data_IF_431376956215
#
_entry.id   IF_431376956215
#
_cell.length_a   1.000
_cell.length_b   1.000
_cell.length_c   1.000
_cell.angle_alpha   90.00
_cell.angle_beta   90.00
_cell.angle_gamma   90.00
#
_symmetry.space_group_name_H-M   'P 1'
#
loop_
_entity.id
_entity.type
_entity.pdbx_description
1 polymer ?
#
# COMPACT_ATOMS: atom_id res chain seq x y z
N UNK A 1 -13.96 -50.95 -36.26
CA UNK A 1 -12.90 -49.66 -36.89
C UNK A 1 -13.36 -48.46 -36.10
N UNK A 2 -14.30 -48.30 -35.93
CA UNK A 2 -14.97 -46.38 -34.69
C UNK A 2 -14.05 -46.43 -33.43
N UNK A 3 -14.09 -47.83 -32.73
CA UNK A 3 -13.50 -47.10 -31.15
C UNK A 3 -12.17 -46.93 -31.01
N UNK A 4 -11.71 -46.81 -32.17
CA UNK A 4 -9.38 -46.85 -31.89
C UNK A 4 -9.57 -44.99 -32.38
N UNK A 5 -10.40 -44.55 -32.93
CA UNK A 5 -10.55 -43.29 -33.49
C UNK A 5 -10.91 -42.11 -31.96
N UNK A 6 -11.64 -42.43 -31.45
CA UNK A 6 -12.58 -42.13 -29.85
C UNK A 6 -11.54 -41.89 -28.97
N UNK A 7 -10.39 -42.60 -28.44
CA UNK A 7 -9.72 -42.66 -27.68
C UNK A 7 -8.91 -41.63 -27.72
N UNK A 8 -8.21 -41.15 -28.79
CA UNK A 8 -7.10 -39.93 -29.11
C UNK A 8 -7.76 -38.80 -28.58
N UNK A 9 -9.15 -38.27 -29.06
CA UNK A 9 -10.14 -37.32 -29.20
C UNK A 9 -10.28 -37.24 -27.42
N UNK A 10 -10.87 -38.19 -26.98
CA UNK A 10 -11.11 -38.17 -25.45
C UNK A 10 -10.18 -37.31 -25.18
N UNK A 11 -8.74 -38.01 -24.91
CA UNK A 11 -7.49 -37.53 -24.34
C UNK A 11 -7.22 -36.54 -24.38
N UNK A 12 -7.25 -36.00 -25.86
CA UNK A 12 -7.22 -34.48 -26.19
C UNK A 12 -8.16 -33.17 -25.93
N UNK A 13 -9.53 -33.89 -25.61
CA UNK A 13 -10.91 -32.84 -24.70
C UNK A 13 -10.40 -32.65 -23.56
N UNK A 14 -9.30 -33.84 -22.77
CA UNK A 14 -9.54 -34.39 -21.01
C UNK A 14 -8.53 -33.19 -20.83
N UNK A 15 -7.25 -33.14 -21.64
CA UNK A 15 -5.70 -32.46 -22.08
C UNK A 15 -6.07 -31.29 -21.88
N UNK A 16 -7.07 -30.56 -22.92
CA UNK A 16 -7.52 -29.15 -22.97
C UNK A 16 -8.72 -28.70 -22.03
N UNK A 17 -9.73 -29.70 -21.42
CA UNK A 17 -10.13 -28.65 -20.36
C UNK A 17 -9.26 -28.59 -18.92
N UNK A 18 -8.50 -29.95 -18.86
CA UNK A 18 -7.30 -29.65 -17.81
C UNK A 18 -6.53 -28.15 -17.85
N UNK A 19 -6.00 -28.11 -19.08
CA UNK A 19 -5.05 -27.10 -19.27
C UNK A 19 -5.92 -25.54 -19.01
N UNK A 20 -7.12 -25.56 -19.52
CA UNK A 20 -7.88 -24.78 -19.13
C UNK A 20 -8.31 -24.24 -17.83
N UNK A 21 -8.76 -25.52 -16.99
CA UNK A 21 -8.80 -24.88 -15.55
C UNK A 21 -7.73 -24.88 -15.10
N UNK A 22 -6.09 -25.02 -14.95
CA UNK A 22 -5.24 -24.76 -14.33
C UNK A 22 -5.35 -23.50 -14.44
N UNK A 23 -5.12 -23.03 -15.95
CA UNK A 23 -4.72 -21.60 -16.43
C UNK A 23 -5.90 -20.45 -15.40
N UNK A 24 -7.01 -21.03 -15.99
CA UNK A 24 -8.34 -20.31 -14.94
C UNK A 24 -7.72 -20.01 -13.45
N UNK A 25 -7.70 -21.29 -13.24
CA UNK A 25 -7.54 -20.98 -11.63
C UNK A 25 -5.74 -20.08 -11.25
N UNK A 26 -4.91 -20.44 -12.44
CA UNK A 26 -4.10 -19.45 -11.76
C UNK A 26 -4.09 -18.09 -12.60
N UNK A 27 -4.39 -17.62 -13.61
CA UNK A 27 -5.73 -16.38 -13.62
C UNK A 27 -6.62 -15.78 -12.66
N UNK A 28 -7.29 -16.70 -11.64
CA UNK A 28 -7.81 -16.07 -10.33
C UNK A 28 -6.66 -15.81 -9.41
N UNK A 29 -5.69 -15.84 -9.64
CA UNK A 29 -4.06 -15.76 -8.61
C UNK A 29 -4.74 -14.46 -7.78
N UNK A 30 -4.82 -13.47 -7.00
CA UNK A 30 -5.68 -12.52 -6.20
C UNK A 30 -4.47 -11.55 -6.54
N UNK A 31 -5.15 -10.44 -7.60
CA UNK A 31 -4.55 -9.54 -7.79
C UNK A 31 -3.81 -9.10 -6.83
N UNK A 32 -2.53 -8.88 -6.42
CA UNK A 32 -2.27 -7.98 -5.10
C UNK A 32 -2.26 -6.47 -5.53
N UNK A 33 -3.27 -6.13 -4.67
CA UNK A 33 -3.81 -4.41 -4.56
C UNK A 33 -2.72 -3.98 -3.46
N UNK A 34 -2.29 -3.35 -4.58
CA UNK A 34 -0.52 -2.73 -3.68
C UNK A 34 -1.24 -2.22 -1.79
N UNK A 35 -0.05 -1.54 -1.26
CA UNK A 35 -0.91 -0.80 0.13
C UNK A 35 -1.50 0.14 -0.20
N UNK A 36 -2.68 0.30 0.62
CA UNK A 36 -3.63 1.46 0.67
C UNK A 36 -2.62 2.75 1.35
N UNK A 37 -2.70 3.51 -0.10
CA UNK A 37 -2.29 4.87 0.17
C UNK A 37 -3.00 5.88 0.88
N UNK A 38 -2.37 6.72 2.38
CA UNK A 38 -2.87 7.43 3.03
C UNK A 38 -3.30 9.01 2.33
N UNK A 39 -2.32 9.06 2.11
CA UNK A 39 -2.29 10.46 1.33
C UNK A 39 -3.01 10.80 -0.15
N UNK A 40 -4.39 10.82 0.38
CA UNK A 40 -5.01 10.19 -1.30
C UNK A 40 -5.53 11.40 -2.16
N UNK A 41 -5.67 12.95 -0.78
CA UNK A 41 -6.43 14.09 -1.56
C UNK A 41 -5.56 15.11 -1.31
N UNK A 42 -4.28 16.11 -2.11
CA UNK A 42 -3.13 16.81 -1.62
C UNK A 42 -4.25 18.15 -1.10
N UNK A 43 -5.70 18.44 -0.86
CA UNK A 43 -6.03 19.92 -0.01
C UNK A 43 -6.57 18.90 0.94
N UNK A 44 -6.71 17.64 1.22
CA UNK A 44 -7.25 17.15 2.59
C UNK A 44 -6.45 16.94 3.70
N UNK A 45 -7.01 17.01 4.95
CA UNK A 45 -6.57 17.12 5.96
C UNK A 45 -6.64 15.64 6.90
N UNK A 46 -5.69 15.08 7.05
CA UNK A 46 -5.01 13.87 7.72
C UNK A 46 -5.21 13.77 8.70
N UNK A 47 -6.15 13.57 9.92
CA UNK A 47 -5.32 13.92 11.69
C UNK A 47 -4.90 12.36 11.73
N UNK A 48 -3.27 12.10 12.14
CA UNK A 48 -2.62 11.15 12.01
C UNK A 48 -2.50 10.94 14.11
N UNK A 49 -2.17 10.39 14.61
CA UNK A 49 -2.37 9.95 15.98
C UNK A 49 -0.36 9.95 15.94
N UNK A 50 0.33 10.86 17.30
CA UNK A 50 1.39 10.39 17.46
C UNK A 50 1.55 9.54 18.67
N UNK A 51 2.10 8.57 18.29
CA UNK A 51 2.80 7.44 18.54
C UNK A 51 3.51 7.24 19.54
N UNK A 52 4.46 7.95 19.09
CA UNK A 52 6.41 7.92 19.71
C UNK A 52 6.96 9.40 19.20
N UNK A 53 7.30 9.79 20.49
CA UNK A 53 8.40 10.45 20.30
C UNK A 53 9.35 10.48 20.72
N UNK A 54 11.03 10.64 20.13
CA UNK A 54 12.28 9.95 20.80
C UNK A 54 12.89 11.15 20.08
N UNK A 55 14.04 11.78 21.42
CA UNK A 55 14.87 12.53 21.17
C UNK A 55 16.22 12.08 20.80
N UNK A 56 16.66 12.87 20.17
CA UNK A 56 17.85 12.69 19.05
C UNK A 56 18.94 13.14 19.95
N UNK A 57 19.02 14.51 20.22
CA UNK A 57 19.78 15.39 21.07
C UNK A 57 18.84 16.58 21.38
N UNK A 58 19.83 17.23 22.42
CA UNK A 58 19.37 18.68 23.03
C UNK A 58 18.19 19.16 22.29
N UNK A 59 17.94 19.02 20.82
CA UNK A 59 16.93 20.32 19.97
C UNK A 59 16.47 19.52 19.25
N UNK A 60 17.21 17.88 18.84
CA UNK A 60 16.37 17.51 17.81
C UNK A 60 15.60 16.18 18.43
N UNK A 61 14.41 16.12 17.83
CA UNK A 61 13.30 14.80 17.66
C UNK A 61 12.09 14.25 16.52
N UNK A 62 12.35 13.32 17.00
CA UNK A 62 11.85 12.36 15.50
C UNK A 62 10.36 11.88 16.30
N UNK A 63 9.43 12.32 15.48
CA UNK A 63 8.12 11.90 15.98
C UNK A 63 7.52 10.72 15.15
N UNK A 64 6.98 9.98 15.52
CA UNK A 64 6.14 8.51 14.59
C UNK A 64 4.95 9.04 14.81
N UNK A 65 4.33 9.00 13.29
CA UNK A 65 2.82 9.51 13.19
C UNK A 65 2.10 7.78 12.65
N UNK A 66 1.25 7.71 13.66
CA UNK A 66 0.50 6.13 13.03
C UNK A 66 -0.63 6.24 11.76
N UNK A 67 -0.30 5.27 10.80
CA UNK A 67 -1.09 6.11 9.30
C UNK A 67 -2.53 4.84 10.03
N UNK A 68 -3.45 4.89 8.92
CA UNK A 68 -4.90 4.15 9.56
C UNK A 68 -5.56 3.05 9.21
N UNK A 69 -3.87 2.27 8.93
CA UNK A 69 -3.60 0.89 9.06
C UNK A 69 -2.19 0.69 8.80
N UNK A 70 -1.88 -0.66 9.77
CA UNK A 70 -0.34 -0.91 9.67
C UNK A 70 0.28 -1.63 8.54
N UNK A 71 -0.87 -2.22 7.48
CA UNK A 71 -0.17 -2.23 6.16
C UNK A 71 -0.47 -0.88 5.07
N UNK A 72 -0.69 0.32 5.30
CA UNK A 72 -0.96 1.47 4.62
C UNK A 72 0.61 2.13 4.49
N UNK A 73 0.76 2.84 3.55
CA UNK A 73 1.82 3.65 3.44
C UNK A 73 1.51 4.87 3.38
N UNK A 74 2.20 5.90 3.73
CA UNK A 74 1.86 7.11 3.08
C UNK A 74 1.61 7.97 1.82
N UNK A 75 2.46 7.21 0.74
CA UNK A 75 2.16 7.38 -0.41
C UNK A 75 2.65 9.16 -1.16
N UNK A 76 3.56 9.49 -0.69
CA UNK A 76 4.49 10.94 -0.87
C UNK A 76 5.38 10.31 -2.04
N UNK A 77 5.42 10.89 -3.49
CA UNK A 77 6.08 10.37 -4.30
C UNK A 77 7.74 11.27 -4.01
N UNK A 78 8.80 11.11 -4.54
CA UNK A 78 10.20 11.35 -3.86
C UNK A 78 10.11 12.59 -4.70
N UNK A 79 10.55 13.78 -3.63
CA UNK A 79 10.56 15.00 -4.02
C UNK A 79 9.85 15.82 -3.71
N UNK A 80 8.48 15.62 -2.99
CA UNK A 80 7.50 15.85 -2.02
C UNK A 80 7.96 16.31 -1.00
N UNK A 81 6.96 17.06 -0.19
CA UNK A 81 7.05 17.34 1.30
C UNK A 81 4.73 17.21 1.79
N UNK A 82 5.37 17.51 3.12
CA UNK A 82 3.67 17.67 3.60
C UNK A 82 3.55 18.74 4.15
N UNK A 83 2.37 18.91 4.55
CA UNK A 83 1.88 19.83 5.20
C UNK A 83 1.57 20.12 6.64
N UNK A 84 2.14 19.87 8.24
CA UNK A 84 1.38 19.99 9.56
C UNK A 84 0.99 21.10 9.72
N UNK A 85 -0.64 21.07 10.18
CA UNK A 85 -1.00 22.51 10.81
C UNK A 85 -1.92 21.78 11.97
N UNK A 86 -1.40 23.27 12.70
CA UNK A 86 -1.87 23.38 14.14
C UNK A 86 -2.33 24.77 14.50
N UNK A 87 -3.17 24.76 15.24
CA UNK A 87 -3.61 25.79 16.25
C UNK A 87 -2.77 26.32 17.66
N UNK A 88 -2.04 27.04 17.30
CA UNK A 88 -0.81 27.48 18.28
C UNK A 88 -1.23 28.95 18.65
N UNK A 89 -1.33 29.10 20.42
CA UNK A 89 -1.95 29.95 20.82
C UNK A 89 -2.93 31.25 20.34
N UNK A 90 -3.77 30.14 19.77
CA UNK A 90 -4.84 30.68 18.97
C UNK A 90 -4.80 31.11 17.27
N UNK A 91 -3.74 30.99 16.98
CA UNK A 91 -3.21 30.96 14.81
C UNK A 91 -2.79 29.92 14.48
N UNK A 92 -3.45 29.93 13.52
CA UNK A 92 -3.21 28.46 12.84
C UNK A 92 -1.68 28.98 12.01
N UNK A 93 -0.99 27.57 12.47
CA UNK A 93 0.15 27.88 12.10
C UNK A 93 0.71 26.48 10.99
N UNK A 94 0.99 26.80 9.99
CA UNK A 94 1.63 25.64 8.72
C UNK A 94 3.11 25.35 8.40
N UNK A 95 3.38 24.35 8.57
CA UNK A 95 4.79 24.05 8.30
C UNK A 95 5.34 23.28 7.65
N UNK A 96 5.94 23.13 6.27
CA UNK A 96 6.40 21.99 5.54
C UNK A 96 7.51 21.18 6.28
N UNK A 97 7.19 19.79 6.13
CA UNK A 97 8.21 18.85 6.39
C UNK A 97 8.46 17.31 5.56
N UNK A 98 9.32 17.23 5.22
CA UNK A 98 10.24 16.02 4.57
C UNK A 98 10.08 15.07 5.24
N UNK A 99 9.03 13.96 5.56
CA UNK A 99 9.67 12.63 6.24
C UNK A 99 10.91 12.16 6.08
N UNK A 100 11.67 11.37 6.92
CA UNK A 100 12.59 10.41 7.07
C UNK A 100 12.45 9.04 6.22
N UNK A 101 11.30 8.85 6.52
CA UNK A 101 10.74 7.25 6.19
C UNK A 101 9.95 7.60 4.63
N UNK A 102 9.76 6.76 4.12
CA UNK A 102 9.74 5.87 2.56
C UNK A 102 8.46 5.22 2.52
N UNK A 103 7.73 5.34 1.30
CA UNK A 103 6.85 4.01 1.14
C UNK A 103 7.02 2.37 1.22
N UNK A 104 8.41 2.11 1.47
CA UNK A 104 8.59 1.02 2.20
C UNK A 104 8.41 0.61 3.96
N UNK A 105 8.23 1.68 4.10
CA UNK A 105 7.49 1.96 5.41
C UNK A 105 6.17 1.81 5.72
N UNK A 106 5.65 0.81 6.06
CA UNK A 106 4.32 0.59 6.21
C UNK A 106 4.01 0.75 7.98
N UNK A 107 2.50 1.50 7.80
CA UNK A 107 1.69 1.71 9.58
C UNK A 107 2.13 2.70 10.12
N UNK A 108 3.35 3.76 9.50
CA UNK A 108 3.80 4.71 10.31
C UNK A 108 4.44 5.49 9.61
N UNK A 109 4.89 6.98 9.89
CA UNK A 109 5.60 7.67 9.27
C UNK A 109 6.29 8.44 9.92
N UNK A 110 7.71 9.19 9.73
CA UNK A 110 8.55 9.31 10.42
C UNK A 110 9.01 10.52 9.99
#
# INVERSE_FOLDING_TARGET
>A
AAALQVAPVAIAVVVIAVSALVLLARGAGRRRRGPPITLRDPQAKYPLPLLLKEEISHDTKKFRFGLPSSDSVLGLPVGQHVYLSAKINGNLVIRAYTPVSSDETKGYVD
#
